data_IF_661000480536
#
_entry.id   IF_661000480536
#
_cell.length_a   1.000
_cell.length_b   1.000
_cell.length_c   1.000
_cell.angle_alpha   90.00
_cell.angle_beta   90.00
_cell.angle_gamma   90.00
#
_symmetry.space_group_name_H-M   'P 1'
#
loop_
_entity.id
_entity.type
_entity.pdbx_description
1 polymer ?
#
# COMPACT_ATOMS: atom_id res chain seq x y z
N UNK A 1 -3.79 13.73 0.60
CA UNK A 1 -2.59 12.39 0.69
C UNK A 1 -1.13 12.84 -0.17
N UNK A 2 -0.05 12.19 0.23
CA UNK A 2 0.61 12.52 0.01
C UNK A 2 1.50 11.04 -0.65
N UNK A 3 0.91 10.31 -1.58
CA UNK A 3 1.32 8.90 -1.63
C UNK A 3 3.27 8.88 -2.25
N UNK A 4 3.86 8.11 -1.27
CA UNK A 4 5.34 8.09 -1.56
C UNK A 4 5.78 7.03 -2.33
N UNK A 5 4.98 5.83 -1.95
CA UNK A 5 5.01 4.28 -2.49
C UNK A 5 4.14 3.91 -3.65
N UNK A 6 4.00 3.20 -4.34
CA UNK A 6 3.27 2.19 -4.52
C UNK A 6 3.60 0.41 -5.20
N UNK A 7 3.10 -0.07 -4.57
CA UNK A 7 3.29 -1.76 -4.99
C UNK A 7 2.20 -2.57 -5.28
N UNK A 8 2.52 -3.56 -5.61
CA UNK A 8 1.62 -4.83 -6.30
C UNK A 8 2.29 -6.13 -5.52
N UNK A 9 0.85 -6.37 -4.66
CA UNK A 9 1.16 -8.32 -4.29
C UNK A 9 0.93 -8.83 -5.73
N UNK A 10 1.42 -10.52 -5.38
CA UNK A 10 1.25 -11.05 -6.26
C UNK A 10 -0.62 -11.99 -6.72
N UNK A 11 -1.14 -11.20 -5.94
CA UNK A 11 -3.33 -11.22 -6.34
C UNK A 11 -3.52 -9.99 -7.09
N UNK A 12 -2.19 -9.14 -7.19
CA UNK A 12 -2.91 -8.19 -7.92
C UNK A 12 -3.63 -6.74 -7.07
N UNK A 13 -3.08 -6.39 -5.40
CA UNK A 13 -3.45 -5.85 -5.35
C UNK A 13 -2.35 -4.87 -5.04
N UNK A 14 -2.77 -3.90 -5.09
CA UNK A 14 -2.17 -2.23 -5.01
C UNK A 14 -2.05 -1.96 -3.60
N UNK A 15 -1.06 -1.39 -3.07
CA UNK A 15 -0.76 -0.92 -2.06
C UNK A 15 -0.42 0.59 -2.53
N UNK A 16 -0.64 1.98 -1.28
CA UNK A 16 -0.05 2.73 -1.82
C UNK A 16 0.16 3.34 -0.41
N UNK A 17 1.62 4.13 0.02
CA UNK A 17 2.29 4.12 1.48
C UNK A 17 1.67 5.68 1.17
N UNK A 18 0.51 6.35 2.22
CA UNK A 18 0.30 7.20 2.60
C UNK A 18 0.71 8.15 3.40
N UNK A 19 1.99 9.13 2.76
CA UNK A 19 3.02 9.43 3.86
C UNK A 19 2.57 10.68 4.95
N UNK A 20 1.24 11.59 4.25
CA UNK A 20 0.67 12.40 5.17
C UNK A 20 -0.76 11.57 6.07
N UNK A 21 -1.31 10.57 5.55
CA UNK A 21 -2.50 10.11 6.40
C UNK A 21 -1.79 9.27 7.18
N UNK A 22 -0.73 8.95 7.37
CA UNK A 22 0.78 7.47 8.22
C UNK A 22 -0.40 6.50 7.64
N UNK A 23 -0.77 6.34 6.73
CA UNK A 23 -1.64 4.98 6.69
C UNK A 23 -0.93 4.12 5.26
N UNK A 24 -0.98 3.04 4.92
CA UNK A 24 -0.83 1.76 3.92
C UNK A 24 -2.11 1.80 3.62
N UNK A 25 -2.75 1.84 2.52
CA UNK A 25 -3.62 1.99 1.52
C UNK A 25 -3.91 0.67 1.03
N UNK A 26 -4.46 -0.37 1.12
CA UNK A 26 -4.70 -1.48 0.06
C UNK A 26 -6.44 -1.46 -1.14
N UNK A 27 -5.94 -1.49 -2.53
CA UNK A 27 -6.65 -1.22 -3.68
C UNK A 27 -7.07 -3.07 -3.83
N UNK A 28 -8.04 -3.40 -4.32
CA UNK A 28 -8.26 -4.87 -4.61
C UNK A 28 -8.10 -4.30 -6.10
N UNK A 29 -8.20 -5.68 -7.38
CA UNK A 29 -8.58 -5.67 -8.33
C UNK A 29 -9.73 -5.24 -9.32
N UNK A 30 -10.52 -5.29 -8.66
CA UNK A 30 -11.76 -4.30 -8.51
C UNK A 30 -11.90 -3.10 -8.10
N UNK A 31 -11.15 -2.61 -7.72
CA UNK A 31 -10.61 -0.81 -7.38
C UNK A 31 -10.81 -0.58 -5.81
N UNK A 32 -11.50 -1.44 -5.12
CA UNK A 32 -12.05 -1.06 -3.98
C UNK A 32 -11.12 -1.03 -2.77
N UNK A 33 -11.07 -0.34 -1.84
CA UNK A 33 -10.00 0.40 -1.16
C UNK A 33 -10.26 0.25 0.74
N UNK A 34 -9.47 0.00 1.12
CA UNK A 34 -9.41 -0.24 2.72
C UNK A 34 -7.93 0.13 3.18
N UNK A 35 -7.86 0.77 4.47
CA UNK A 35 -6.89 0.72 4.99
C UNK A 35 -6.18 -0.36 5.43
N UNK A 36 -5.41 -0.70 5.28
CA UNK A 36 -4.25 -2.26 5.05
C UNK A 36 -3.38 -2.29 7.02
N UNK A 37 -2.56 -0.83 7.28
CA UNK A 37 -1.87 -0.38 8.19
C UNK A 37 -1.77 0.96 9.03
N UNK A 38 -1.90 1.23 9.64
CA UNK A 38 -1.50 3.19 10.39
C UNK A 38 0.35 2.61 10.33
N UNK A 39 1.21 3.46 9.50
CA UNK A 39 2.26 3.10 9.52
C UNK A 39 3.35 4.98 9.29
N UNK A 40 3.95 5.42 10.86
CA UNK A 40 3.99 6.86 10.36
C UNK A 40 4.85 7.14 9.20
N UNK A 41 4.32 7.87 8.66
CA UNK A 41 5.03 8.55 7.07
C UNK A 41 5.33 7.71 6.19
N UNK A 42 5.02 7.15 6.09
CA UNK A 42 5.48 5.70 5.12
C UNK A 42 6.38 6.49 3.46
N UNK A 43 7.72 5.95 3.41
CA UNK A 43 8.12 6.37 2.14
C UNK A 43 8.12 5.47 0.97
N UNK A 44 8.56 4.38 1.81
CA UNK A 44 8.79 2.77 0.23
C UNK A 44 7.73 1.25 1.03
N UNK A 45 7.22 0.54 -0.11
CA UNK A 45 7.01 -0.88 0.02
C UNK A 45 7.38 -1.64 -0.83
N UNK A 46 7.90 -2.71 -0.24
CA UNK A 46 8.19 -3.69 -1.28
C UNK A 46 7.20 -5.11 -0.47
N UNK A 47 7.48 -5.93 -1.70
CA UNK A 47 6.99 -7.58 -0.83
C UNK A 47 8.16 -8.07 -0.82
N UNK A 48 8.38 -9.58 -0.01
CA UNK A 48 8.83 -10.34 -0.17
C UNK A 48 8.97 -11.22 -1.58
N UNK A 49 9.82 -12.11 -1.95
CA UNK A 49 9.99 -13.24 -2.69
C UNK A 49 8.78 -13.85 -3.08
N UNK A 50 8.00 -13.91 -1.72
CA UNK A 50 6.61 -14.86 -2.29
C UNK A 50 5.55 -13.82 -2.47
N UNK A 51 5.90 -12.36 -2.06
CA UNK A 51 4.20 -11.11 -2.83
C UNK A 51 3.91 -11.17 -1.46
N UNK A 52 4.74 -10.82 -0.15
CA UNK A 52 3.39 -10.93 1.18
C UNK A 52 4.40 -9.19 2.03
#
# INVERSE_FOLDING_TARGET
>A
NFPMALAFDRAGNLYAANFAGSTVEKFTPAGAGTVFANVIRPSGLAFDASGR
#
